data_IF_837894648948
#
_entry.id   IF_837894648948
#
_cell.length_a   1.000
_cell.length_b   1.000
_cell.length_c   1.000
_cell.angle_alpha   90.00
_cell.angle_beta   90.00
_cell.angle_gamma   90.00
#
_symmetry.space_group_name_H-M   'P 1'
#
loop_
_entity.id
_entity.type
_entity.pdbx_description
1 polymer ?
#
# COMPACT_ATOMS: atom_id res chain seq x y z
N UNK A 1 -32.59 5.64 31.26
CA UNK A 1 -31.78 4.81 31.55
C UNK A 1 -30.90 5.23 30.40
N UNK A 2 -29.02 5.66 30.97
CA UNK A 2 -28.91 6.29 30.10
C UNK A 2 -27.78 5.70 29.06
N UNK A 3 -27.56 6.16 27.59
CA UNK A 3 -26.96 6.14 27.10
C UNK A 3 -25.45 6.01 26.77
N UNK A 4 -24.82 5.21 27.31
CA UNK A 4 -23.43 4.85 26.91
C UNK A 4 -22.90 4.99 25.03
N UNK A 5 -22.84 5.74 24.77
CA UNK A 5 -22.24 5.69 23.43
C UNK A 5 -20.58 5.90 23.89
N UNK A 6 -20.72 4.56 22.67
CA UNK A 6 -19.06 4.29 22.66
C UNK A 6 -18.30 5.14 22.18
N UNK A 7 -17.41 6.04 22.18
CA UNK A 7 -16.62 6.96 21.90
C UNK A 7 -15.78 6.51 20.72
N UNK A 8 -15.94 6.51 19.45
CA UNK A 8 -15.15 6.66 18.18
C UNK A 8 -14.07 7.66 18.71
N UNK A 9 -12.81 7.36 19.29
CA UNK A 9 -11.57 7.63 19.03
C UNK A 9 -11.38 9.02 18.16
N UNK A 10 -12.04 10.18 17.72
CA UNK A 10 -11.71 10.95 17.06
C UNK A 10 -10.02 11.55 17.35
N UNK A 11 -9.22 11.47 16.72
CA UNK A 11 -8.01 12.42 16.93
C UNK A 11 -8.54 13.47 17.76
N UNK A 12 -8.15 13.32 19.18
CA UNK A 12 -7.74 14.48 19.89
C UNK A 12 -6.59 15.39 19.49
N UNK A 13 -7.40 16.59 18.95
CA UNK A 13 -5.98 17.49 18.87
C UNK A 13 -5.24 17.85 20.05
N UNK A 14 -4.74 16.54 20.64
CA UNK A 14 -3.37 17.41 20.75
C UNK A 14 -2.27 17.96 19.90
N UNK A 15 -2.25 19.38 19.89
CA UNK A 15 -1.17 20.14 18.87
C UNK A 15 -0.05 18.92 19.55
N UNK A 16 0.72 18.23 18.71
CA UNK A 16 1.99 17.72 19.14
C UNK A 16 3.00 19.12 19.26
N UNK A 17 3.28 19.40 20.17
CA UNK A 17 3.79 20.41 20.35
C UNK A 17 5.14 20.44 19.31
N UNK A 18 5.80 21.50 18.21
CA UNK A 18 6.36 21.81 17.85
C UNK A 18 7.77 21.84 18.93
N UNK A 19 8.66 20.76 18.80
CA UNK A 19 9.70 20.46 19.72
C UNK A 19 10.09 19.36 19.64
N UNK A 20 9.08 18.37 20.03
CA UNK A 20 9.46 17.04 20.10
C UNK A 20 9.79 16.15 19.26
N UNK A 21 10.51 14.49 19.21
CA UNK A 21 10.20 14.04 18.26
C UNK A 21 9.08 12.72 18.71
N UNK A 22 8.44 11.90 17.58
CA UNK A 22 7.75 11.22 17.97
C UNK A 22 8.04 10.20 18.94
N UNK A 23 7.09 9.37 19.84
CA UNK A 23 7.42 8.43 20.99
C UNK A 23 7.12 6.73 20.22
N UNK A 24 8.09 5.96 19.77
CA UNK A 24 8.26 4.99 18.79
C UNK A 24 7.87 3.75 19.56
N UNK A 25 6.22 3.28 20.02
CA UNK A 25 6.25 1.95 20.58
C UNK A 25 6.42 1.01 19.25
N UNK A 26 5.15 -0.38 19.78
CA UNK A 26 5.49 -1.51 18.76
C UNK A 26 6.04 -1.48 17.72
N UNK A 27 6.66 -2.56 16.92
CA UNK A 27 6.80 -2.52 15.98
C UNK A 27 5.70 -3.61 14.94
N UNK A 28 4.93 -2.93 13.63
CA UNK A 28 4.87 -4.10 12.81
C UNK A 28 5.08 -4.37 11.71
N UNK A 29 5.04 -5.69 11.40
CA UNK A 29 5.71 -5.79 9.80
C UNK A 29 4.68 -5.94 9.17
N UNK A 30 4.22 -5.22 8.14
CA UNK A 30 3.18 -5.39 7.15
C UNK A 30 3.61 -5.74 5.85
N UNK A 31 2.78 -6.51 4.86
CA UNK A 31 2.99 -7.48 3.65
C UNK A 31 2.94 -6.70 2.53
N UNK A 32 3.12 -6.43 1.85
CA UNK A 32 3.27 -5.82 0.66
C UNK A 32 3.40 -6.88 -0.20
N UNK A 33 1.80 -6.69 -1.66
CA UNK A 33 1.81 -7.90 -2.51
C UNK A 33 1.45 -7.18 -3.15
N UNK A 34 1.34 -7.89 -4.40
CA UNK A 34 0.66 -8.11 -6.03
C UNK A 34 0.06 -8.96 -6.31
N UNK A 35 -1.46 -8.88 -6.64
CA UNK A 35 -2.04 -9.55 -7.17
C UNK A 35 -2.15 -9.33 -8.67
N UNK A 36 -1.86 -11.15 -8.94
CA UNK A 36 -1.23 -11.57 -10.83
C UNK A 36 -2.34 -11.30 -11.80
N UNK A 37 -3.57 -12.13 -11.05
CA UNK A 37 -5.06 -12.13 -12.49
C UNK A 37 -5.90 -10.73 -12.21
N UNK A 38 -5.93 -9.68 -11.10
CA UNK A 38 -6.84 -9.05 -10.64
C UNK A 38 -6.04 -7.49 -11.50
N UNK A 39 -5.81 -7.04 -12.75
CA UNK A 39 -4.90 -5.92 -12.98
C UNK A 39 -4.24 -5.44 -12.60
N UNK A 40 -3.19 -6.07 -11.62
CA UNK A 40 -2.17 -6.09 -10.76
C UNK A 40 -2.83 -4.65 -9.43
N UNK A 41 -3.65 -5.17 -8.80
CA UNK A 41 -3.90 -4.17 -7.87
C UNK A 41 -2.48 -4.86 -6.60
N UNK A 42 -1.77 -3.53 -6.71
CA UNK A 42 -1.29 -3.69 -4.73
C UNK A 42 -1.56 -3.29 -3.97
N UNK A 43 -1.41 -5.12 -2.82
CA UNK A 43 -2.02 -4.53 -1.56
C UNK A 43 -0.93 -4.44 -0.47
N UNK A 44 -1.49 -4.08 0.67
CA UNK A 44 -1.03 -4.04 2.00
C UNK A 44 -1.67 -4.77 3.11
N UNK A 45 -1.02 -6.18 3.40
CA UNK A 45 -1.59 -6.56 4.47
C UNK A 45 -1.08 -6.34 6.29
N UNK A 46 -2.05 -6.26 6.88
CA UNK A 46 -1.32 -6.15 8.17
C UNK A 46 -0.63 -7.03 8.72
N UNK A 47 0.04 -8.48 8.59
CA UNK A 47 1.07 -8.93 8.86
C UNK A 47 1.16 -10.04 7.78
N UNK A 48 2.08 -10.61 7.76
CA UNK A 48 2.86 -11.94 7.36
C UNK A 48 2.03 -13.15 7.36
N UNK A 49 0.75 -13.45 8.57
CA UNK A 49 -0.31 -14.24 8.51
C UNK A 49 -1.13 -14.20 7.92
N UNK A 50 -1.75 -12.47 7.66
CA UNK A 50 -3.00 -12.36 7.14
C UNK A 50 -2.64 -12.58 5.75
N UNK A 51 -1.32 -12.50 4.99
CA UNK A 51 -0.94 -12.72 3.69
C UNK A 51 -0.91 -14.04 3.38
N UNK A 52 -0.79 -14.68 4.70
CA UNK A 52 -0.62 -16.27 4.26
C UNK A 52 -2.24 -16.70 4.02
N UNK A 53 -3.08 -16.84 4.74
CA UNK A 53 -4.18 -16.68 4.56
C UNK A 53 -5.10 -16.32 3.69
N UNK A 54 -4.60 -14.64 3.43
CA UNK A 54 -5.16 -14.48 2.00
C UNK A 54 -4.67 -15.59 0.53
N UNK A 55 -3.48 -15.83 0.75
CA UNK A 55 -2.83 -16.87 -0.66
C UNK A 55 -3.21 -18.24 -0.90
N UNK A 56 -3.61 -18.60 0.68
CA UNK A 56 -3.98 -20.09 0.76
C UNK A 56 -5.27 -20.68 0.25
N UNK A 57 -6.39 -19.39 0.14
CA UNK A 57 -7.59 -19.22 -0.63
C UNK A 57 -8.37 -20.19 -0.52
N UNK A 58 -9.02 -20.34 1.28
CA UNK A 58 -9.85 -21.56 1.02
C UNK A 58 -11.13 -21.08 0.87
N UNK A 59 -11.59 -22.01 -0.09
CA UNK A 59 -12.98 -21.87 -0.35
C UNK A 59 -14.10 -21.20 -0.27
N UNK A 60 -14.35 -21.00 1.13
CA UNK A 60 -15.86 -19.33 1.78
C UNK A 60 -14.29 -19.22 2.94
N UNK A 61 -14.08 -17.39 2.48
CA UNK A 61 -13.65 -16.83 3.50
C UNK A 61 -14.53 -16.52 4.41
N UNK A 62 -14.39 -17.47 5.68
CA UNK A 62 -15.26 -16.83 6.38
C UNK A 62 -14.62 -15.22 7.19
N UNK A 63 -15.16 -14.71 8.00
CA UNK A 63 -14.86 -13.28 8.29
C UNK A 63 -14.46 -13.63 9.78
N UNK A 64 -13.19 -13.77 10.21
CA UNK A 64 -12.58 -13.93 11.17
C UNK A 64 -12.86 -12.75 11.98
N UNK A 65 -12.67 -12.82 13.76
CA UNK A 65 -13.30 -11.66 14.86
C UNK A 65 -12.22 -10.50 14.33
N UNK A 66 -10.49 -10.81 13.62
CA UNK A 66 -9.93 -9.83 13.51
C UNK A 66 -10.10 -9.69 12.17
N UNK A 67 -10.43 -9.97 11.06
CA UNK A 67 -10.72 -9.49 10.26
C UNK A 67 -9.53 -10.44 9.17
N UNK A 68 -8.77 -11.32 9.68
CA UNK A 68 -7.10 -11.83 9.28
C UNK A 68 -7.55 -12.47 7.88
N UNK A 69 -6.59 -12.22 7.01
CA UNK A 69 -6.80 -12.51 5.51
C UNK A 69 -7.38 -11.58 4.51
N UNK A 70 -7.66 -10.33 5.18
CA UNK A 70 -8.10 -9.64 4.41
C UNK A 70 -7.02 -8.26 4.66
N UNK A 71 -6.85 -7.70 3.32
CA UNK A 71 -5.54 -6.48 3.06
C UNK A 71 -5.97 -5.68 3.95
N UNK A 72 -5.48 -4.96 4.52
CA UNK A 72 -5.28 -3.17 5.17
C UNK A 72 -5.89 -2.38 4.17
N UNK A 73 -4.78 -2.49 2.90
CA UNK A 73 -4.76 -1.23 2.18
C UNK A 73 -5.00 -2.08 0.70
N UNK A 74 -5.63 -1.41 -0.09
CA UNK A 74 -5.83 -1.97 -1.65
C UNK A 74 -5.62 -0.68 -2.33
N UNK A 75 -4.82 -0.41 -3.45
CA UNK A 75 -4.23 0.26 -4.43
C UNK A 75 -4.76 0.22 -5.51
N UNK A 76 -5.72 0.80 -5.93
CA UNK A 76 -6.04 0.02 -7.60
C UNK A 76 -5.91 1.68 -8.93
N UNK A 77 -5.67 1.32 -9.96
CA UNK A 77 -6.01 2.37 -10.77
C UNK A 77 -7.09 3.26 -10.67
N UNK A 78 -7.34 4.85 -10.73
CA UNK A 78 -8.26 5.26 -11.24
C UNK A 78 -9.33 5.05 -12.73
N UNK A 79 -10.03 5.30 -12.98
CA UNK A 79 -10.65 4.68 -13.54
C UNK A 79 -10.49 5.70 -14.99
N UNK A 80 -9.75 5.51 -16.27
CA UNK A 80 -9.65 6.98 -16.64
C UNK A 80 -10.81 7.61 -17.79
N UNK A 81 -11.91 6.78 -17.56
CA UNK A 81 -13.34 7.27 -18.51
C UNK A 81 -13.46 8.58 -17.25
N UNK A 82 -13.54 8.93 -16.28
CA UNK A 82 -14.11 9.96 -16.00
C UNK A 82 -13.07 11.42 -16.35
N UNK A 83 -11.76 11.15 -16.69
CA UNK A 83 -10.53 12.04 -16.71
C UNK A 83 -10.62 12.71 -18.06
N UNK A 84 -11.74 13.00 -18.98
CA UNK A 84 -11.84 13.84 -19.74
C UNK A 84 -12.71 15.19 -19.45
N UNK A 85 -12.93 15.24 -18.40
CA UNK A 85 -13.68 16.58 -17.70
C UNK A 85 -13.35 16.86 -16.64
N UNK A 86 -11.84 16.77 -15.73
CA UNK A 86 -11.36 17.17 -14.63
C UNK A 86 -10.53 17.33 -15.00
N UNK A 87 -9.08 18.75 -14.77
CA UNK A 87 -8.06 19.27 -15.07
C UNK A 87 -7.14 17.99 -13.93
N UNK A 88 -7.35 17.28 -13.20
CA UNK A 88 -7.01 16.82 -11.85
C UNK A 88 -7.24 15.54 -11.36
N UNK A 89 -7.69 14.80 -12.03
CA UNK A 89 -8.22 12.74 -11.48
C UNK A 89 -6.73 12.30 -11.27
N UNK A 90 -7.09 11.55 -9.53
CA UNK A 90 -5.99 10.70 -9.20
C UNK A 90 -5.34 9.78 -10.43
N UNK A 91 -4.13 9.45 -10.19
CA UNK A 91 -3.90 8.52 -10.67
C UNK A 91 -3.92 6.88 -10.33
N UNK A 92 -3.94 6.87 -8.94
CA UNK A 92 -4.24 5.85 -8.12
C UNK A 92 -5.11 6.33 -7.25
N UNK A 93 -6.14 5.24 -6.26
CA UNK A 93 -6.74 5.59 -5.40
C UNK A 93 -6.47 3.94 -4.16
N UNK A 94 -6.41 4.61 -3.14
CA UNK A 94 -5.63 3.42 -1.97
C UNK A 94 -6.93 3.29 -1.07
N UNK A 95 -7.64 2.30 -0.91
CA UNK A 95 -8.49 2.29 -0.21
C UNK A 95 -8.24 1.51 0.56
N UNK A 96 -9.04 1.59 2.05
CA UNK A 96 -8.67 1.40 3.72
C UNK A 96 -9.89 0.21 4.04
N UNK A 97 -9.70 -1.13 4.02
CA UNK A 97 -10.43 -2.40 4.77
C UNK A 97 -10.58 -2.07 5.81
N UNK A 98 -12.22 -1.95 6.87
CA UNK A 98 -12.77 -1.65 7.61
C UNK A 98 -13.44 -3.57 8.10
N UNK A 99 -13.26 -4.03 9.71
CA UNK A 99 -14.30 -4.72 10.14
C UNK A 99 -15.82 -4.20 11.20
N UNK A 100 -16.43 -4.73 10.61
CA UNK A 100 -17.78 -4.32 11.32
C UNK A 100 -18.58 -5.37 11.41
N UNK A 101 -19.48 -5.29 12.48
CA UNK A 101 -20.54 -6.09 12.66
C UNK A 101 -21.55 -5.34 11.91
N UNK A 102 -22.70 -6.07 11.88
CA UNK A 102 -23.94 -5.98 10.57
C UNK A 102 -24.86 -4.58 11.76
N UNK A 103 -24.48 -4.73 12.60
CA UNK A 103 -25.20 -3.66 13.54
C UNK A 103 -24.64 -2.22 13.66
N UNK A 104 -23.40 -2.28 13.57
CA UNK A 104 -22.19 -0.54 13.67
C UNK A 104 -22.68 -0.18 12.46
N UNK A 105 -22.69 0.95 11.94
CA UNK A 105 -22.85 2.33 10.74
C UNK A 105 -21.64 2.11 10.12
N UNK A 106 -22.02 2.20 8.80
CA UNK A 106 -20.69 2.37 7.78
C UNK A 106 -19.65 3.27 8.32
N UNK A 107 -18.55 3.17 8.09
CA UNK A 107 -17.20 4.22 8.57
C UNK A 107 -16.99 4.88 7.47
N UNK A 108 -17.76 5.07 6.02
CA UNK A 108 -17.48 6.20 5.11
C UNK A 108 -18.92 6.47 4.25
N UNK A 109 -19.26 7.44 4.35
CA UNK A 109 -20.41 7.60 3.29
C UNK A 109 -20.01 7.14 1.69
N UNK A 110 -18.60 6.59 1.09
CA UNK A 110 -18.53 6.15 -0.35
C UNK A 110 -18.06 4.92 0.23
N UNK A 111 -18.23 3.60 0.90
CA UNK A 111 -17.49 2.79 1.56
C UNK A 111 -18.67 1.80 0.87
N UNK A 112 -17.91 0.47 0.28
CA UNK A 112 -18.52 -0.68 -0.29
C UNK A 112 -18.38 -2.15 0.54
N UNK A 113 -19.36 -2.71 0.09
CA UNK A 113 -19.24 -3.91 1.28
C UNK A 113 -18.62 -4.96 0.33
N UNK A 114 -17.39 -5.23 0.84
CA UNK A 114 -16.12 -6.27 -0.18
C UNK A 114 -16.69 -7.91 0.32
N UNK A 115 -16.85 -8.04 1.40
CA UNK A 115 -17.72 -9.37 1.95
C UNK A 115 -18.43 -9.73 3.27
N UNK A 116 -19.03 -10.46 3.03
CA UNK A 116 -20.27 -10.07 4.10
C UNK A 116 -20.30 -12.14 4.88
N UNK A 117 -20.08 -12.16 5.74
CA UNK A 117 -20.35 -13.58 6.49
C UNK A 117 -21.07 -13.05 7.95
N UNK A 118 -22.27 -13.94 7.97
CA UNK A 118 -23.04 -13.94 8.95
C UNK A 118 -23.46 -12.49 9.64
N UNK A 119 -22.83 -11.75 10.73
CA UNK A 119 -23.26 -10.62 11.46
C UNK A 119 -21.69 -9.94 10.86
N UNK A 120 -20.75 -10.34 10.51
CA UNK A 120 -19.51 -9.26 9.80
C UNK A 120 -19.50 -8.90 8.58
N UNK A 121 -19.07 -7.96 8.34
CA UNK A 121 -19.30 -6.99 7.18
C UNK A 121 -17.52 -6.72 6.93
N UNK A 122 -17.01 -6.58 5.48
CA UNK A 122 -15.74 -6.52 5.25
C UNK A 122 -15.96 -5.55 4.54
N UNK A 123 -15.93 -3.80 5.28
CA UNK A 123 -15.87 -2.28 4.33
C UNK A 123 -14.95 -2.13 3.49
N UNK A 124 -14.81 -1.95 2.34
CA UNK A 124 -13.52 -0.82 1.89
C UNK A 124 -14.34 0.38 1.45
N UNK A 125 -13.50 1.13 1.89
CA UNK A 125 -13.41 2.53 1.98
C UNK A 125 -12.23 3.48 1.17
N UNK A 126 -12.39 4.57 0.24
CA UNK A 126 -11.70 5.21 -0.57
C UNK A 126 -10.51 6.01 1.13
N UNK A 127 -9.40 5.78 0.80
CA UNK A 127 -8.45 6.31 1.89
C UNK A 127 -7.59 7.49 1.30
N UNK A 128 -7.10 7.11 0.27
CA UNK A 128 -5.88 7.95 -0.37
C UNK A 128 -6.23 8.34 -1.73
N UNK A 129 -6.30 9.53 -1.83
CA UNK A 129 -5.92 10.14 -3.65
C UNK A 129 -4.57 9.94 -3.74
N UNK A 130 -4.11 9.34 -5.01
CA UNK A 130 -2.48 9.38 -5.42
C UNK A 130 -2.41 10.30 -6.63
N UNK A 131 -1.89 11.25 -6.91
CA UNK A 131 -1.90 12.42 -7.98
C UNK A 131 -0.50 12.02 -8.98
N UNK A 132 -0.03 11.87 -9.53
CA UNK A 132 1.34 11.93 -10.52
C UNK A 132 1.36 13.49 -10.90
N UNK A 133 3.03 13.80 -9.91
CA UNK A 133 3.36 15.09 -10.26
C UNK A 133 4.19 15.29 -11.67
N UNK A 134 3.60 15.65 -12.68
CA UNK A 134 4.17 15.84 -13.30
C UNK A 134 5.97 17.44 -13.64
N UNK A 135 6.65 16.94 -13.86
CA UNK A 135 7.79 18.02 -13.82
C UNK A 135 8.80 17.73 -15.23
N UNK A 136 8.58 19.33 -15.91
CA UNK A 136 9.94 19.32 -16.46
C UNK A 136 11.10 19.00 -16.13
N UNK A 137 11.50 19.23 -15.20
CA UNK A 137 13.44 19.35 -14.58
C UNK A 137 13.27 17.90 -13.91
N UNK A 138 11.92 17.49 -13.18
CA UNK A 138 12.26 16.20 -12.27
C UNK A 138 11.77 15.02 -12.85
N UNK A 139 12.25 13.73 -12.77
CA UNK A 139 11.51 12.91 -13.14
C UNK A 139 10.01 12.42 -12.21
N UNK A 140 9.38 11.67 -12.78
CA UNK A 140 7.82 11.79 -12.19
C UNK A 140 7.64 11.37 -11.04
N UNK A 141 7.00 12.63 -10.07
CA UNK A 141 6.43 12.31 -8.81
C UNK A 141 5.46 12.04 -8.07
N UNK A 142 5.07 11.77 -6.92
CA UNK A 142 3.18 11.39 -6.54
C UNK A 142 3.15 12.22 -5.32
N UNK A 143 1.89 13.06 -5.70
CA UNK A 143 1.14 13.39 -4.27
C UNK A 143 0.31 12.59 -3.51
N UNK A 144 0.64 12.45 -2.47
CA UNK A 144 -0.53 11.57 -1.86
C UNK A 144 -1.87 12.72 -1.12
N UNK A 145 -3.44 12.63 -1.13
CA UNK A 145 -4.41 13.52 -0.80
C UNK A 145 -4.82 12.58 0.22
N UNK A 146 -5.04 12.41 1.56
CA UNK A 146 -5.94 11.98 2.34
C UNK A 146 -7.10 12.83 3.08
N UNK A 147 -8.36 12.50 2.17
CA UNK A 147 -9.69 13.84 2.21
C UNK A 147 -10.28 13.93 3.09
N UNK A 148 -10.11 12.60 4.43
CA UNK A 148 -10.73 12.83 5.80
C UNK A 148 -9.69 13.25 7.12
N UNK A 149 -9.26 13.76 6.39
CA UNK A 149 -7.76 14.80 7.30
C UNK A 149 -8.35 15.93 7.47
N UNK A 150 -8.50 16.89 8.77
CA UNK A 150 -9.06 17.65 8.66
C UNK A 150 -8.15 19.46 7.92
N UNK A 151 -7.00 18.66 8.25
CA UNK A 151 -5.86 19.29 6.89
C UNK A 151 -5.23 18.42 6.25
N UNK A 152 -5.71 18.71 5.27
CA UNK A 152 -5.31 18.07 3.58
C UNK A 152 -3.53 17.53 3.95
N UNK A 153 -3.10 16.61 4.85
CA UNK A 153 -2.41 16.35 4.92
C UNK A 153 -1.26 15.91 3.74
N UNK A 154 -0.72 16.10 2.84
CA UNK A 154 -0.22 16.10 1.15
C UNK A 154 1.49 15.60 1.84
N UNK A 155 1.85 14.17 1.20
CA UNK A 155 2.68 13.39 1.26
C UNK A 155 3.83 13.31 -0.15
N UNK A 156 4.29 13.81 -0.31
CA UNK A 156 4.99 14.14 -1.49
C UNK A 156 6.02 12.86 -2.27
N UNK A 157 6.14 12.28 -2.69
CA UNK A 157 7.52 11.49 -2.83
C UNK A 157 7.85 12.12 -4.51
N UNK A 158 8.96 12.26 -4.35
CA UNK A 158 9.80 13.06 -5.85
C UNK A 158 11.20 12.44 -6.36
N UNK A 159 10.98 12.03 -7.71
CA UNK A 159 12.37 11.47 -7.81
C UNK A 159 13.21 12.55 -8.24
N UNK A 160 14.35 12.41 -7.74
CA UNK A 160 15.40 13.47 -8.57
C UNK A 160 16.28 12.79 -9.32
N UNK A 161 16.58 13.27 -10.47
CA UNK A 161 17.91 12.39 -10.79
C UNK A 161 18.83 12.35 -10.44
N UNK A 162 19.17 10.78 -10.61
CA UNK A 162 19.71 9.72 -9.66
C UNK A 162 19.90 9.57 -8.60
N UNK A 163 19.01 9.95 -7.68
CA UNK A 163 18.34 9.30 -6.46
C UNK A 163 16.77 9.63 -6.16
N UNK A 164 16.17 8.72 -5.42
CA UNK A 164 14.85 8.31 -5.00
C UNK A 164 14.56 9.56 -4.06
N UNK A 165 13.92 10.66 -3.84
CA UNK A 165 14.24 11.41 -2.87
C UNK A 165 12.82 11.92 -2.18
N UNK A 166 12.06 11.04 -1.28
CA UNK A 166 10.72 10.81 -0.89
C UNK A 166 11.09 11.46 0.50
N UNK A 167 10.51 12.64 0.92
CA UNK A 167 10.27 13.50 1.78
C UNK A 167 8.80 13.66 2.52
N UNK A 168 8.27 13.46 3.47
CA UNK A 168 6.55 14.03 3.78
C UNK A 168 6.88 14.59 5.12
N UNK A 169 6.03 15.41 5.34
CA UNK A 169 5.48 15.92 6.75
C UNK A 169 4.17 15.04 7.15
N UNK A 170 4.25 14.02 8.22
CA UNK A 170 3.67 13.24 8.93
C UNK A 170 3.32 14.20 10.36
N UNK A 171 2.21 14.83 10.64
CA UNK A 171 1.82 15.78 11.93
C UNK A 171 2.60 16.54 12.45
N UNK A 172 3.54 17.47 11.28
CA UNK A 172 4.71 18.45 11.65
C UNK A 172 5.64 17.82 11.83
N UNK A 173 6.20 16.06 12.13
CA UNK A 173 7.56 15.30 11.95
C UNK A 173 8.01 15.49 10.19
N UNK A 174 8.55 16.37 9.85
CA UNK A 174 9.96 16.12 8.49
C UNK A 174 10.34 14.49 8.47
N UNK A 175 9.89 13.90 7.39
CA UNK A 175 10.50 12.50 7.47
C UNK A 175 10.92 12.38 6.43
N UNK A 176 11.86 11.88 5.80
CA UNK A 176 12.64 11.32 4.62
C UNK A 176 13.00 9.82 4.57
N UNK A 177 13.13 9.28 3.32
CA UNK A 177 13.01 7.88 3.11
C UNK A 177 14.46 8.44 2.83
N UNK A 178 15.54 7.34 3.63
CA UNK A 178 17.17 6.97 3.20
C UNK A 178 17.19 5.55 2.41
N UNK A 179 17.98 5.46 1.07
CA UNK A 179 18.47 4.07 0.84
C UNK A 179 19.70 3.81 1.79
N UNK A 180 19.74 2.74 2.43
CA UNK A 180 20.75 2.09 2.97
C UNK A 180 21.21 0.64 2.68
N UNK A 181 20.43 0.01 1.54
CA UNK A 181 20.89 -0.89 0.08
C UNK A 181 20.61 -1.23 -0.53
N UNK A 182 20.86 -0.94 -1.78
CA UNK A 182 21.04 -1.39 -3.29
C UNK A 182 21.71 -0.05 -4.12
N UNK A 183 20.82 0.51 -4.70
CA UNK A 183 21.55 1.71 -5.84
C UNK A 183 20.22 2.95 -5.35
N UNK A 184 21.11 4.19 -5.12
CA UNK A 184 19.81 5.31 -5.27
C UNK A 184 18.49 5.23 -6.54
N UNK A 185 19.37 4.48 -7.64
CA UNK A 185 17.86 4.02 -8.86
C UNK A 185 17.47 2.98 -8.39
N UNK A 186 17.63 2.01 -7.68
CA UNK A 186 17.01 0.49 -7.26
C UNK A 186 17.65 -0.01 -5.56
N UNK A 187 16.66 1.23 -4.60
CA UNK A 187 16.79 1.00 -3.20
C UNK A 187 16.14 -0.56 -3.07
N UNK A 188 16.99 -1.41 -2.39
CA UNK A 188 16.50 -2.68 -2.04
C UNK A 188 15.72 -2.44 -0.66
N UNK A 189 16.39 -1.63 0.31
CA UNK A 189 15.95 -0.94 1.29
C UNK A 189 15.93 0.49 1.50
N UNK A 190 15.11 0.64 2.36
CA UNK A 190 14.91 1.88 2.52
C UNK A 190 14.47 2.36 4.34
N UNK A 191 15.24 3.35 4.60
CA UNK A 191 14.53 3.73 6.18
C UNK A 191 13.98 4.71 5.88
N UNK A 192 12.44 5.11 6.79
CA UNK A 192 12.03 6.49 6.78
C UNK A 192 12.39 7.29 8.38
N UNK A 193 12.86 8.28 8.01
CA UNK A 193 13.52 8.51 9.63
C UNK A 193 12.96 9.98 9.49
N UNK A 194 12.92 10.63 10.96
CA UNK A 194 12.17 11.83 11.58
C UNK A 194 13.79 12.76 11.18
N UNK A 195 13.55 14.10 10.69
CA UNK A 195 14.75 14.53 10.46
C UNK A 195 14.30 15.85 11.19
N UNK A 196 15.54 16.63 11.51
CA UNK A 196 15.19 17.69 12.63
C UNK A 196 15.96 18.93 12.26
N UNK A 197 14.78 20.04 12.37
CA UNK A 197 15.58 21.03 11.83
C UNK A 197 15.44 21.64 10.26
N UNK A 198 14.71 21.18 9.50
CA UNK A 198 14.21 21.39 7.99
C UNK A 198 15.43 21.03 6.82
N UNK A 199 17.12 20.94 7.48
CA UNK A 199 17.61 20.31 6.71
C UNK A 199 17.90 19.37 5.73
N UNK A 200 18.18 19.01 4.51
CA UNK A 200 17.87 18.11 3.58
C UNK A 200 19.33 17.35 3.99
N UNK A 201 19.05 16.23 4.22
CA UNK A 201 20.13 15.04 4.51
C UNK A 201 20.50 14.39 3.08
N UNK A 202 21.63 14.28 3.10
CA UNK A 202 22.69 13.64 2.16
C UNK A 202 21.73 11.92 1.65
N UNK A 203 21.37 11.74 0.60
CA UNK A 203 20.62 10.95 -0.03
C UNK A 203 21.55 9.05 0.50
N UNK A 204 22.40 9.29 1.18
CA UNK A 204 23.61 8.14 1.31
C UNK A 204 24.17 8.37 2.77
N UNK A 205 24.11 7.87 3.92
CA UNK A 205 24.43 8.07 4.97
C UNK A 205 24.79 6.53 5.30
N UNK A 206 26.23 6.64 6.35
CA UNK A 206 26.17 5.36 6.78
C UNK A 206 25.66 5.35 7.90
N UNK A 207 24.78 5.04 8.45
CA UNK A 207 24.05 5.32 9.64
C UNK A 207 24.63 5.24 10.66
N UNK A 208 25.05 6.63 11.36
CA UNK A 208 25.49 6.36 12.90
C UNK A 208 24.35 5.88 13.69
N UNK A 209 24.49 4.61 14.85
CA UNK A 209 24.05 4.31 15.62
C UNK A 209 22.68 5.04 16.40
N UNK A 210 23.13 6.41 16.67
CA UNK A 210 21.64 7.14 16.87
C UNK A 210 20.57 7.38 15.90
N UNK A 211 20.70 7.02 14.53
CA UNK A 211 19.38 6.89 13.61
C UNK A 211 18.62 5.98 14.17
N UNK A 212 18.86 4.92 14.62
CA UNK A 212 18.41 3.64 15.27
C UNK A 212 16.83 4.06 15.91
N UNK A 213 16.79 5.34 16.83
CA UNK A 213 16.33 5.72 17.80
C UNK A 213 15.15 7.00 17.03
N UNK A 214 15.69 7.60 15.87
CA UNK A 214 14.56 8.19 14.64
C UNK A 214 14.25 7.22 13.69
N UNK A 215 14.19 6.09 13.70
CA UNK A 215 13.51 4.94 12.44
C UNK A 215 12.32 4.93 12.89
N UNK A 216 11.25 5.30 12.01
CA UNK A 216 10.05 5.12 11.98
C UNK A 216 9.34 4.05 11.16
N UNK A 217 10.38 3.89 9.89
CA UNK A 217 9.61 2.39 9.33
C UNK A 217 10.67 1.92 8.38
N UNK A 218 10.58 0.68 7.83
CA UNK A 218 11.99 0.22 7.05
C UNK A 218 10.72 -0.39 5.76
N UNK A 219 11.73 -0.54 4.79
CA UNK A 219 11.09 -1.02 4.05
C UNK A 219 12.30 -1.85 2.90
N UNK A 220 11.59 -3.09 2.69
CA UNK A 220 12.98 -3.81 2.06
C UNK A 220 11.68 -4.34 0.72
N UNK A 221 12.57 -4.41 -0.17
CA UNK A 221 11.67 -5.34 -1.86
C UNK A 221 11.91 -6.80 -1.35
N UNK A 222 11.46 -7.48 -1.80
CA UNK A 222 11.70 -9.21 -1.69
C UNK A 222 11.43 -9.60 -3.12
N UNK A 223 12.60 -10.26 -3.57
CA UNK A 223 12.57 -11.23 -5.15
C UNK A 223 12.28 -12.49 -4.94
N UNK A 224 11.10 -12.89 -5.54
CA UNK A 224 10.63 -14.16 -5.21
C UNK A 224 10.49 -14.17 -6.78
N UNK A 225 11.28 -15.68 -6.82
CA UNK A 225 11.73 -16.39 -8.03
C UNK A 225 10.29 -17.11 -9.23
N UNK A 226 9.39 -17.18 -7.96
CA UNK A 226 8.49 -17.96 -8.44
C UNK A 226 7.14 -17.45 -8.19
N UNK A 227 6.15 -16.77 -9.43
CA UNK A 227 5.02 -16.03 -8.93
C UNK A 227 3.88 -17.70 -8.25
N UNK A 228 3.16 -17.16 -7.18
CA UNK A 228 1.87 -17.67 -6.77
C UNK A 228 0.90 -17.60 -7.56
N UNK A 229 -0.05 -18.79 -7.87
CA UNK A 229 -1.13 -18.77 -8.20
C UNK A 229 -1.96 -17.68 -8.31
N UNK A 230 -1.82 -17.05 -7.21
CA UNK A 230 -3.08 -15.77 -6.64
C UNK A 230 -2.39 -14.12 -6.67
N UNK A 231 -1.29 -13.99 -5.61
CA UNK A 231 -0.70 -13.19 -5.32
C UNK A 231 0.91 -13.32 -4.76
N UNK A 232 1.93 -12.45 -5.12
CA UNK A 232 2.95 -12.23 -4.98
C UNK A 232 3.62 -11.73 -4.01
N UNK A 233 4.52 -12.06 -2.82
CA UNK A 233 5.07 -11.23 -2.20
C UNK A 233 6.12 -10.19 -2.67
N UNK A 234 5.89 -8.55 -2.65
CA UNK A 234 6.85 -8.07 -3.56
C UNK A 234 7.65 -6.98 -2.36
N UNK A 235 7.22 -6.80 -0.88
CA UNK A 235 7.53 -6.15 -0.46
C UNK A 235 7.26 -6.78 1.17
N UNK A 236 8.66 -5.89 2.47
CA UNK A 236 7.85 -5.88 3.56
C UNK A 236 8.21 -4.65 4.01
N UNK A 237 7.18 -3.95 5.06
CA UNK A 237 7.15 -2.59 5.45
C UNK A 237 7.40 -2.69 6.94
N UNK A 238 8.07 -2.87 7.95
CA UNK A 238 8.18 -2.96 9.27
C UNK A 238 8.14 -1.26 9.50
N UNK A 239 6.77 -1.00 10.28
CA UNK A 239 6.65 0.59 11.30
C UNK A 239 6.49 0.41 12.21
N UNK A 240 7.18 1.17 12.77
CA UNK A 240 7.12 1.17 14.25
C UNK A 240 5.57 2.52 14.88
N UNK A 241 4.59 1.55 15.27
CA UNK A 241 3.66 2.31 15.44
C UNK A 241 3.88 3.85 16.57
N UNK A 242 3.32 5.05 16.10
CA UNK A 242 3.80 6.35 16.81
C UNK A 242 2.22 6.28 17.83
N UNK A 243 3.04 6.93 19.18
CA UNK A 243 1.28 7.21 20.18
C UNK A 243 0.48 5.71 20.80
N UNK A 244 0.82 4.30 20.33
CA UNK A 244 0.47 3.71 20.90
C UNK A 244 0.54 3.44 22.06
N UNK A 245 -0.22 3.04 23.73
CA UNK A 245 -0.07 2.22 24.62
C UNK A 245 0.12 0.98 24.47
N UNK A 246 1.37 0.44 25.14
CA UNK A 246 1.85 -0.59 24.99
C UNK A 246 0.55 -1.79 25.40
N UNK A 247 -0.64 -1.47 25.77
CA UNK A 247 -1.36 -2.20 26.71
C UNK A 247 -2.68 -3.20 25.65
N UNK A 248 -2.41 -2.67 25.01
CA UNK A 248 -3.82 -2.94 24.00
C UNK A 248 -3.76 -3.44 22.18
N UNK A 249 -3.74 -4.24 21.65
CA UNK A 249 -3.91 -4.62 20.05
C UNK A 249 -3.00 -5.79 19.79
N UNK A 250 -3.39 -7.04 20.33
CA UNK A 250 -2.93 -8.22 19.53
C UNK A 250 -3.20 -8.36 17.97
N UNK A 251 -3.76 -7.26 17.14
CA UNK A 251 -4.15 -7.99 16.23
C UNK A 251 -3.18 -8.17 15.04
N UNK A 252 -3.57 -9.66 14.34
CA UNK A 252 -2.43 -9.81 13.05
C UNK A 252 -3.52 -9.50 11.65
N UNK A 253 -4.83 -8.81 12.20
CA UNK A 253 -5.63 -8.41 11.05
C UNK A 253 -5.74 -7.19 10.94
N UNK A 254 -6.83 -6.70 10.10
CA UNK A 254 -7.72 -5.25 9.94
C UNK A 254 -7.82 -4.39 10.85
N UNK A 255 -8.08 -4.55 12.27
CA UNK A 255 -9.13 -4.14 13.42
C UNK A 255 -8.51 -2.91 13.27
N UNK A 256 -7.37 -2.67 13.93
CA UNK A 256 -6.55 -1.86 15.05
C UNK A 256 -5.18 -1.54 14.18
N UNK A 257 -5.16 -0.26 12.56
CA UNK A 257 -3.72 -0.34 12.43
C UNK A 257 -3.94 1.16 12.55
N UNK A 258 -2.68 1.81 13.37
CA UNK A 258 -2.58 3.17 13.43
C UNK A 258 -3.05 3.97 12.42
N UNK A 259 -3.27 4.81 12.49
CA UNK A 259 -3.39 6.26 11.29
C UNK A 259 -1.84 6.16 10.25
N UNK A 260 -1.10 6.44 10.84
CA UNK A 260 0.34 6.87 10.50
C UNK A 260 0.83 5.59 9.86
N UNK A 261 0.67 4.61 10.39
CA UNK A 261 0.91 2.90 9.81
C UNK A 261 0.43 2.78 8.41
N UNK A 262 -1.29 3.40 8.21
CA UNK A 262 -1.78 3.53 6.97
C UNK A 262 -1.51 4.35 6.66
N UNK A 263 -0.76 5.24 6.27
CA UNK A 263 -0.09 6.28 5.47
C UNK A 263 1.16 6.20 5.08
N UNK A 264 2.29 5.60 5.82
CA UNK A 264 3.46 4.60 5.79
C UNK A 264 2.97 3.42 4.73
N UNK A 265 1.76 2.58 5.06
CA UNK A 265 1.43 1.86 4.08
C UNK A 265 1.07 2.22 2.71
N UNK A 266 0.78 3.67 2.65
CA UNK A 266 0.32 4.04 1.03
C UNK A 266 1.58 4.34 0.48
N UNK A 267 2.34 5.00 1.46
CA UNK A 267 3.66 5.29 0.64
C UNK A 267 4.54 4.06 0.33
N UNK A 268 4.45 2.86 1.21
CA UNK A 268 4.97 1.30 0.76
C UNK A 268 4.49 1.24 -0.60
N UNK A 269 2.92 1.46 -0.53
CA UNK A 269 2.58 0.87 -1.97
C UNK A 269 2.74 1.67 -3.45
N UNK A 270 3.26 3.07 -3.32
CA UNK A 270 4.00 3.46 -4.00
C UNK A 270 5.24 3.17 -4.40
N UNK A 271 5.86 3.01 -3.52
CA UNK A 271 7.53 2.31 -3.57
C UNK A 271 7.25 0.91 -4.61
N UNK A 272 6.28 0.12 -4.14
CA UNK A 272 6.10 -1.12 -5.00
C UNK A 272 5.84 -0.94 -6.44
N UNK A 273 4.93 0.14 -6.67
CA UNK A 273 4.85 0.41 -8.12
C UNK A 273 5.62 1.30 -8.69
N UNK A 274 6.26 1.71 -8.27
CA UNK A 274 8.19 2.40 -9.19
C UNK A 274 8.85 1.09 -9.54
N UNK A 275 9.18 0.15 -8.49
CA UNK A 275 9.91 -1.41 -8.44
C UNK A 275 9.08 -1.98 -9.95
N UNK A 276 7.99 -1.87 -9.37
CA UNK A 276 7.28 -2.67 -10.52
C UNK A 276 7.15 -2.31 -11.62
N UNK A 277 6.65 -1.01 -12.05
CA UNK A 277 7.07 -0.67 -13.02
C UNK A 277 8.30 -0.03 -13.77
N UNK A 278 9.44 -0.32 -13.37
CA UNK A 278 10.81 -0.74 -13.49
C UNK A 278 11.27 -1.84 -14.00
N UNK A 279 10.79 -2.98 -13.42
CA UNK A 279 10.34 -4.42 -13.94
C UNK A 279 10.09 -4.42 -15.38
N UNK A 280 9.12 -3.91 -15.77
CA UNK A 280 8.35 -3.83 -16.53
C UNK A 280 9.17 -2.85 -17.58
N UNK A 281 9.59 -2.00 -17.50
CA UNK A 281 10.51 -1.49 -18.33
C UNK A 281 11.88 -2.13 -19.00
N UNK A 282 12.18 -2.82 -18.06
CA UNK A 282 14.11 -3.88 -18.19
C UNK A 282 13.23 -4.63 -19.18
N UNK A 283 12.40 -5.65 -18.99
CA UNK A 283 11.68 -6.58 -19.47
C UNK A 283 11.46 -6.14 -21.37
N UNK A 284 11.33 -4.96 -21.41
CA UNK A 284 10.82 -4.02 -22.92
C UNK A 284 12.14 -3.60 -23.32
N UNK A 285 13.08 -3.68 -22.94
CA UNK A 285 14.62 -3.33 -23.49
C UNK A 285 15.64 -4.24 -23.35
N UNK A 286 14.95 -5.47 -23.04
CA UNK A 286 15.61 -6.74 -23.76
C UNK A 286 15.17 -7.41 -24.72
N UNK A 287 16.32 -7.38 -25.87
CA UNK A 287 16.11 -7.84 -27.57
C UNK A 287 15.55 -9.42 -27.36
N UNK A 288 16.44 -9.99 -26.61
CA UNK A 288 15.66 -11.48 -26.50
C UNK A 288 14.58 -12.15 -25.79
N UNK A 289 13.86 -10.80 -25.41
CA UNK A 289 12.68 -11.42 -25.02
C UNK A 289 10.95 -11.67 -26.32
N UNK A 290 11.76 -10.92 -27.00
CA UNK A 290 10.25 -10.85 -28.19
C UNK A 290 10.78 -12.68 -29.16
N UNK A 291 12.01 -13.33 -28.70
CA UNK A 291 12.35 -14.63 -29.70
C UNK A 291 10.83 -15.49 -28.90
N UNK A 292 10.65 -15.90 -27.70
CA UNK A 292 9.70 -16.60 -27.24
C UNK A 292 8.18 -16.23 -27.28
N UNK A 293 7.71 -15.56 -28.34
CA UNK A 293 5.80 -15.39 -28.36
C UNK A 293 6.07 -15.83 -29.51
N UNK A 294 7.09 -16.48 -30.89
CA UNK A 294 6.57 -17.11 -32.19
C UNK A 294 6.52 -18.29 -32.21
N UNK A 295 6.14 -19.08 -30.86
CA UNK A 295 6.09 -20.90 -30.62
C UNK A 295 4.74 -21.60 -30.19
N UNK A 296 3.68 -20.55 -30.53
CA UNK A 296 2.35 -21.25 -30.19
C UNK A 296 1.62 -20.79 -31.48
N UNK A 297 1.83 -21.60 -32.62
CA UNK A 297 0.10 -21.56 -33.52
C UNK A 297 -0.67 -22.94 -33.01
N UNK A 298 -1.85 -22.40 -33.36
CA UNK A 298 -2.95 -23.34 -32.79
C UNK A 298 -2.83 -24.05 -33.84
N UNK A 299 -2.66 -25.65 -33.89
CA UNK A 299 -3.37 -26.68 -34.52
C UNK A 299 -5.04 -26.87 -34.28
N UNK A 300 -4.96 -26.59 -35.68
CA UNK A 300 -6.11 -26.59 -36.77
C UNK A 300 -6.41 -28.12 -36.39
N UNK A 301 -7.43 -28.90 -35.51
CA UNK A 301 -8.07 -30.13 -35.78
C UNK A 301 -9.10 -30.19 -36.80
N UNK A 302 -9.00 -30.35 -38.00
CA UNK A 302 -10.18 -30.58 -38.92
C UNK A 302 -11.46 -31.67 -38.47
N UNK A 303 -12.67 -31.16 -38.27
CA UNK A 303 -13.37 -31.76 -37.87
C UNK A 303 -14.22 -32.02 -39.29
N UNK A 304 -13.91 -33.33 -39.59
CA UNK A 304 -14.90 -33.70 -40.61
C UNK A 304 -16.57 -33.48 -39.94
N UNK A 305 -17.19 -32.81 -40.52
CA UNK A 305 -19.14 -33.72 -40.20
C UNK A 305 -19.20 -33.83 -41.36
N UNK A 306 -19.99 -35.12 -41.20
CA UNK A 306 -20.61 -36.19 -42.59
C UNK A 306 -21.94 -36.02 -41.82
N UNK A 307 -22.85 -35.28 -43.10
CA UNK A 307 -24.54 -35.21 -42.96
C UNK A 307 -25.42 -36.14 -42.54
N UNK A 308 -26.26 -36.32 -42.13
CA UNK A 308 -27.53 -37.50 -42.27
C UNK A 308 -28.51 -36.77 -42.95
N UNK A 309 -28.74 -37.45 -43.75
CA UNK A 309 -29.75 -37.48 -44.95
C UNK A 309 -31.43 -37.85 -44.41
N UNK A 310 -32.42 -36.99 -44.54
CA UNK A 310 -33.51 -37.31 -44.66
C UNK A 310 -34.79 -38.41 -44.79
N UNK A 311 -35.20 -38.86 -43.93
CA UNK A 311 -36.32 -39.55 -44.77
C UNK A 311 -37.52 -39.89 -43.35
#
# INVERSE_FOLDING_TARGET
MGHSASKESEPTDQLAGAGNAPVFGRERELVLASVVFQRKVLMCFASARSFDCYARGDGEFQIRDDGLGFPTLAMERAHPLQCLLKARDPAFRIYQFFLRTASEPAPHPECRIACHSGDKLIYKAPFCDVYELDSPVRDAGYELSFPNMPDTTRVRLERCKGSLHMSADLGGWNTQWICTSGSPLHPKELLLVVTEGGRDMPSRIRLPSSLSARQWAKYREFFSVLPSRSAEKVASLCVRDAEVSEAEVSTCGIGEVPWYTGVIGCMGLIMCHLHEQKKRNRGKNNPFSAANHLGSAPFIASSVMGSPASC
#
